data_IF_302032523066
#
_entry.id   IF_302032523066
#
_cell.length_a   1.000
_cell.length_b   1.000
_cell.length_c   1.000
_cell.angle_alpha   90.00
_cell.angle_beta   90.00
_cell.angle_gamma   90.00
#
_symmetry.space_group_name_H-M   'P 1'
#
loop_
_entity.id
_entity.type
_entity.pdbx_description
1 polymer ?
#
# COMPACT_ATOMS: atom_id res chain seq x y z
N UNK A 1 26.88 13.56 -24.37
CA UNK A 1 27.93 12.30 -24.51
C UNK A 1 28.16 11.08 -23.76
N UNK A 2 27.90 9.83 -24.39
CA UNK A 2 27.78 8.07 -23.75
C UNK A 2 28.86 8.10 -23.76
N UNK A 3 29.65 7.48 -22.82
CA UNK A 3 31.08 6.98 -22.65
C UNK A 3 30.97 5.95 -23.26
N UNK A 4 31.90 5.99 -24.58
CA UNK A 4 32.30 4.81 -25.74
C UNK A 4 32.74 3.57 -25.21
N UNK A 5 33.29 3.27 -24.15
CA UNK A 5 33.70 2.16 -22.99
C UNK A 5 32.74 1.44 -22.65
N UNK A 6 31.42 2.38 -22.16
CA UNK A 6 30.49 1.99 -21.08
C UNK A 6 29.85 0.71 -22.77
N UNK A 7 29.54 2.05 -23.72
CA UNK A 7 29.24 1.15 -25.56
C UNK A 7 29.89 -0.41 -25.17
N UNK A 8 31.09 -0.06 -25.53
CA UNK A 8 31.61 -1.33 -25.80
C UNK A 8 31.39 -2.50 -25.10
N UNK A 9 31.55 -2.54 -23.60
CA UNK A 9 31.36 -3.02 -22.52
C UNK A 9 29.56 -3.89 -22.69
N UNK A 10 28.98 -3.10 -22.84
CA UNK A 10 27.49 -3.27 -22.51
C UNK A 10 26.79 -4.00 -23.82
N UNK A 11 27.60 -4.06 -25.39
CA UNK A 11 28.11 -4.89 -26.68
C UNK A 11 28.55 -6.00 -27.02
N UNK A 12 29.19 -6.89 -25.34
CA UNK A 12 30.40 -7.55 -25.14
C UNK A 12 29.00 -8.98 -24.79
N UNK A 13 29.97 -10.15 -25.49
CA UNK A 13 29.16 -11.31 -24.45
C UNK A 13 28.58 -11.39 -23.49
N UNK A 14 29.34 -10.85 -22.22
CA UNK A 14 28.66 -10.96 -20.66
C UNK A 14 27.40 -9.66 -20.49
N UNK A 15 26.77 -9.14 -21.34
CA UNK A 15 25.79 -7.95 -20.73
C UNK A 15 25.01 -8.93 -19.82
N UNK A 16 24.21 -9.86 -20.37
CA UNK A 16 23.67 -10.39 -19.29
C UNK A 16 23.73 -10.69 -17.82
N UNK A 17 25.30 -11.16 -17.55
CA UNK A 17 25.56 -11.32 -16.39
C UNK A 17 25.85 -9.80 -15.94
N UNK A 18 26.51 -8.79 -16.55
CA UNK A 18 27.00 -7.31 -16.07
C UNK A 18 25.36 -6.86 -15.38
N UNK A 19 24.08 -6.83 -16.44
CA UNK A 19 23.19 -6.49 -15.87
C UNK A 19 22.22 -7.34 -14.65
N UNK A 20 22.56 -8.41 -14.67
CA UNK A 20 22.55 -9.03 -13.27
C UNK A 20 23.05 -9.19 -12.00
N UNK A 21 24.19 -8.62 -11.89
CA UNK A 21 25.41 -8.53 -11.25
C UNK A 21 24.81 -6.46 -10.43
N UNK A 22 24.43 -6.25 -11.37
CA UNK A 22 23.93 -4.44 -11.29
C UNK A 22 22.24 -4.46 -10.57
N UNK A 23 21.03 -5.92 -11.12
CA UNK A 23 20.25 -6.03 -10.59
C UNK A 23 20.33 -6.32 -9.06
N UNK A 24 21.15 -7.34 -8.77
CA UNK A 24 21.45 -7.75 -7.46
C UNK A 24 21.92 -6.70 -6.44
N UNK A 25 23.01 -5.73 -6.74
CA UNK A 25 23.26 -4.79 -6.20
C UNK A 25 21.97 -3.82 -5.93
N UNK A 26 21.45 -3.03 -6.55
CA UNK A 26 20.57 -2.00 -6.98
C UNK A 26 19.32 -2.45 -6.52
N UNK A 27 19.19 -3.60 -6.67
CA UNK A 27 17.21 -4.22 -6.75
C UNK A 27 17.28 -5.30 -5.82
N UNK A 28 18.40 -6.04 -5.29
CA UNK A 28 18.68 -7.29 -4.26
C UNK A 28 17.88 -7.18 -3.71
N UNK A 29 17.37 -8.31 -2.72
CA UNK A 29 17.83 -9.86 -3.25
C UNK A 29 17.26 -10.14 -4.49
N UNK A 30 17.40 -10.84 -5.62
CA UNK A 30 17.08 -11.39 -7.12
C UNK A 30 16.06 -12.00 -6.78
N UNK A 31 16.67 -13.28 -6.15
CA UNK A 31 16.29 -14.48 -5.58
C UNK A 31 14.67 -14.52 -5.43
N UNK A 32 14.47 -13.39 -4.28
CA UNK A 32 12.61 -13.20 -3.89
C UNK A 32 12.20 -12.70 -5.36
N UNK A 33 12.65 -11.96 -5.90
CA UNK A 33 12.13 -11.06 -7.04
C UNK A 33 11.55 -12.41 -7.97
N UNK A 34 12.55 -13.15 -8.48
CA UNK A 34 12.30 -14.39 -8.75
C UNK A 34 11.10 -15.39 -8.69
N UNK A 35 10.95 -15.30 -7.53
CA UNK A 35 9.47 -15.80 -6.67
C UNK A 35 8.36 -15.32 -6.78
N UNK A 36 8.37 -13.87 -6.99
CA UNK A 36 7.31 -12.91 -7.08
C UNK A 36 6.74 -13.24 -8.86
N UNK A 37 7.75 -13.20 -10.01
CA UNK A 37 7.59 -13.23 -11.67
C UNK A 37 7.31 -14.74 -11.76
N UNK A 38 7.91 -15.73 -11.07
CA UNK A 38 7.67 -16.99 -11.37
C UNK A 38 6.19 -17.51 -10.97
N UNK A 39 5.43 -16.81 -9.72
CA UNK A 39 4.56 -17.45 -8.77
C UNK A 39 3.52 -17.38 -9.76
N UNK A 40 2.59 -18.80 -9.73
CA UNK A 40 1.84 -19.23 -10.71
C UNK A 40 0.76 -20.73 -9.66
N UNK A 41 0.22 -20.25 -10.33
CA UNK A 41 -0.84 -22.09 -9.67
C UNK A 41 -0.76 -23.37 -9.94
N UNK A 42 0.67 -23.57 -10.51
CA UNK A 42 0.96 -25.38 -11.05
C UNK A 42 1.93 -25.52 -10.14
N UNK A 43 2.63 -24.63 -9.26
CA UNK A 43 3.01 -24.99 -8.12
C UNK A 43 3.34 -24.02 -7.35
N UNK A 44 3.27 -24.77 -5.32
CA UNK A 44 2.91 -24.29 -4.42
C UNK A 44 3.45 -23.35 -3.76
N UNK A 45 3.33 -21.92 -3.32
CA UNK A 45 4.00 -21.03 -3.37
C UNK A 45 5.11 -20.97 -2.81
N UNK A 46 5.22 -21.90 -1.57
CA UNK A 46 6.47 -22.57 -0.34
C UNK A 46 7.63 -23.03 -1.18
N UNK A 47 7.49 -23.44 -2.19
CA UNK A 47 8.63 -24.37 -3.23
C UNK A 47 9.47 -23.11 -4.39
N UNK A 48 10.42 -23.20 -3.47
CA UNK A 48 11.62 -22.21 -4.46
C UNK A 48 11.19 -23.01 -6.02
N UNK A 49 11.24 -21.09 -6.81
CA UNK A 49 11.44 -21.22 -8.31
C UNK A 49 12.61 -20.99 -8.29
N UNK A 50 13.37 -21.08 -9.32
CA UNK A 50 14.38 -20.94 -10.42
C UNK A 50 14.07 -20.67 -11.45
N UNK A 51 14.56 -20.02 -12.14
CA UNK A 51 14.46 -19.00 -13.74
C UNK A 51 15.62 -19.01 -14.40
N UNK A 52 15.97 -19.24 -15.98
CA UNK A 52 16.99 -18.90 -16.41
C UNK A 52 16.83 -17.29 -16.54
N UNK A 53 17.74 -16.97 -16.44
CA UNK A 53 18.13 -15.39 -16.55
C UNK A 53 17.59 -14.80 -18.38
N UNK A 54 16.81 -14.15 -18.34
CA UNK A 54 16.09 -13.51 -20.19
C UNK A 54 15.78 -11.85 -20.01
N UNK A 55 16.71 -11.25 -21.00
CA UNK A 55 15.89 -10.18 -20.79
C UNK A 55 14.78 -9.50 -20.60
N UNK A 56 13.44 -10.29 -20.83
CA UNK A 56 12.13 -10.33 -20.39
C UNK A 56 12.19 -10.19 -18.69
N UNK A 57 13.01 -11.69 -18.35
CA UNK A 57 12.49 -11.83 -17.06
C UNK A 57 13.20 -10.24 -15.93
N UNK A 58 14.50 -10.08 -16.79
CA UNK A 58 14.96 -8.64 -16.11
C UNK A 58 14.53 -8.07 -16.07
N UNK A 59 13.48 -7.59 -17.64
CA UNK A 59 12.90 -6.55 -17.05
C UNK A 59 11.84 -6.43 -16.34
N UNK A 60 11.26 -7.69 -16.01
CA UNK A 60 10.12 -7.74 -14.86
C UNK A 60 10.52 -7.52 -13.50
N UNK A 61 11.90 -7.92 -13.22
CA UNK A 61 12.75 -7.98 -12.06
C UNK A 61 12.68 -6.48 -11.80
N UNK A 62 13.13 -5.47 -12.65
CA UNK A 62 13.44 -4.09 -12.84
C UNK A 62 11.98 -3.50 -12.30
N UNK A 63 11.06 -4.08 -13.20
CA UNK A 63 9.73 -3.17 -12.84
C UNK A 63 9.63 -3.52 -11.59
N UNK A 64 9.61 -4.24 -10.83
CA UNK A 64 9.60 -4.83 -9.36
C UNK A 64 10.42 -4.22 -8.46
N UNK A 65 11.49 -4.23 -8.64
CA UNK A 65 12.65 -3.84 -7.96
C UNK A 65 12.44 -2.23 -7.96
N UNK A 66 11.77 -1.09 -8.64
CA UNK A 66 11.77 -0.24 -8.73
C UNK A 66 10.49 0.56 -7.79
N UNK A 67 9.34 -0.30 -7.30
CA UNK A 67 8.37 -0.26 -6.55
C UNK A 67 9.17 -0.80 -5.11
N UNK A 68 9.98 -1.36 -4.80
CA UNK A 68 10.93 -1.58 -3.62
C UNK A 68 11.27 -0.39 -3.19
N UNK A 69 12.23 0.33 -4.46
CA UNK A 69 13.06 1.72 -4.24
C UNK A 69 11.91 3.11 -3.90
N UNK A 70 10.64 2.49 -4.74
CA UNK A 70 9.63 3.76 -3.77
C UNK A 70 9.47 3.72 -2.28
N UNK A 71 9.36 2.26 -1.90
CA UNK A 71 9.33 2.22 -0.55
C UNK A 71 10.26 2.66 0.48
N UNK A 72 11.77 2.39 0.10
CA UNK A 72 12.99 2.86 0.69
C UNK A 72 12.65 4.23 0.63
N UNK A 73 12.00 5.15 0.18
CA UNK A 73 11.95 6.46 0.11
C UNK A 73 10.76 6.95 1.43
N UNK A 74 9.29 6.26 1.30
CA UNK A 74 7.97 5.80 1.83
C UNK A 74 8.72 5.89 3.49
N UNK A 75 9.47 4.19 3.73
CA UNK A 75 8.94 4.11 4.77
C UNK A 75 10.00 4.56 5.64
N UNK A 76 11.04 5.47 5.64
CA UNK A 76 11.61 6.09 6.60
C UNK A 76 10.67 7.14 7.21
N UNK A 77 10.25 7.79 6.19
CA UNK A 77 8.94 8.75 6.65
C UNK A 77 8.30 8.28 7.57
N UNK A 78 7.45 7.53 7.03
CA UNK A 78 6.30 6.73 7.96
C UNK A 78 6.42 5.66 9.62
N UNK A 79 8.02 5.18 9.20
CA UNK A 79 8.42 4.71 10.98
C UNK A 79 8.51 5.77 11.81
N UNK A 80 9.05 6.76 11.23
CA UNK A 80 9.78 8.14 12.58
C UNK A 80 8.40 9.40 12.36
N UNK A 81 6.90 8.56 11.98
CA UNK A 81 6.22 9.70 11.73
C UNK A 81 6.11 10.55 12.75
N UNK A 82 6.32 9.64 14.34
CA UNK A 82 6.12 10.30 15.66
C UNK A 82 7.42 10.53 15.91
N UNK A 83 8.26 10.08 15.67
CA UNK A 83 9.34 10.46 16.18
C UNK A 83 10.69 11.45 14.91
N UNK A 84 10.34 12.03 14.96
CA UNK A 84 11.21 13.13 13.95
C UNK A 84 12.90 13.30 14.15
N UNK A 85 13.12 13.11 15.38
CA UNK A 85 14.88 13.55 15.53
C UNK A 85 15.34 12.16 15.21
N UNK A 86 14.96 11.32 15.54
CA UNK A 86 15.07 10.02 14.70
C UNK A 86 14.96 9.66 13.37
N UNK A 87 14.49 10.35 12.77
CA UNK A 87 13.88 9.94 11.43
C UNK A 87 15.11 10.48 10.31
N UNK A 88 15.55 9.43 9.86
CA UNK A 88 16.76 8.63 8.85
C UNK A 88 16.50 8.37 7.62
N UNK A 89 17.51 8.83 6.69
CA UNK A 89 17.75 7.55 5.64
C UNK A 89 18.01 6.31 6.28
N UNK A 90 17.82 5.39 5.22
CA UNK A 90 18.18 3.53 5.25
C UNK A 90 19.43 3.80 4.98
N UNK A 91 20.19 2.44 5.65
CA UNK A 91 21.63 2.21 5.60
C UNK A 91 21.34 1.54 4.24
N UNK A 92 22.28 0.85 3.42
CA UNK A 92 22.81 -0.38 2.81
C UNK A 92 21.85 -1.41 3.48
N UNK A 93 21.95 -2.05 4.31
CA UNK A 93 21.76 -3.37 4.89
C UNK A 93 20.37 -2.98 5.56
N UNK A 94 19.95 -1.83 5.69
CA UNK A 94 18.27 -1.79 5.88
C UNK A 94 17.88 -1.67 4.74
N UNK A 95 18.31 -1.18 3.54
CA UNK A 95 17.47 -0.54 2.29
C UNK A 95 17.26 -2.30 1.76
N UNK A 96 18.70 -3.07 1.48
CA UNK A 96 17.73 -4.72 1.60
C UNK A 96 16.82 -5.55 2.60
N UNK A 97 17.15 -5.32 3.68
CA UNK A 97 15.87 -5.93 4.16
C UNK A 97 14.59 -5.15 4.00
N UNK A 98 14.48 -4.27 3.68
CA UNK A 98 13.22 -3.66 3.39
C UNK A 98 13.06 -4.39 1.99
N UNK A 99 14.02 -4.16 1.20
CA UNK A 99 13.29 -4.77 0.01
C UNK A 99 13.39 -6.44 -0.31
N UNK A 100 14.13 -6.95 0.40
CA UNK A 100 13.52 -8.37 1.15
C UNK A 100 12.42 -8.41 1.59
N UNK A 101 11.87 -7.81 2.28
CA UNK A 101 10.30 -7.75 3.30
C UNK A 101 9.19 -7.61 2.10
N UNK A 102 8.98 -6.65 1.40
CA UNK A 102 8.70 -6.02 0.26
C UNK A 102 8.24 -7.31 -0.63
N UNK A 103 9.43 -7.61 -1.01
CA UNK A 103 9.09 -9.06 -1.98
C UNK A 103 8.31 -10.36 -1.78
N UNK A 104 8.80 -10.27 -0.38
CA UNK A 104 8.29 -11.59 0.58
C UNK A 104 6.62 -11.53 0.59
N UNK A 105 6.23 -10.39 1.08
CA UNK A 105 4.87 -9.85 1.17
C UNK A 105 4.22 -9.65 0.08
N UNK A 106 4.96 -9.55 -1.32
CA UNK A 106 4.29 -9.16 -2.37
C UNK A 106 3.62 -10.46 -2.81
N UNK A 107 4.99 -11.96 -3.04
CA UNK A 107 5.13 -13.08 -3.21
C UNK A 107 3.57 -13.31 -2.24
N UNK A 108 3.28 -13.90 -0.81
CA UNK A 108 2.22 -13.56 -0.20
C UNK A 108 0.95 -13.56 -1.15
N UNK A 109 1.09 -12.10 -1.31
CA UNK A 109 -0.03 -11.49 -1.78
C UNK A 109 -0.95 -12.15 -3.33
N UNK A 110 0.32 -12.06 -3.91
CA UNK A 110 -0.20 -13.11 -5.66
C UNK A 110 -0.17 -14.05 -5.19
N UNK A 111 0.24 -15.22 -4.34
CA UNK A 111 -0.13 -16.63 -4.01
C UNK A 111 -1.44 -17.10 -3.73
N UNK A 112 -1.85 -15.90 -2.24
CA UNK A 112 -2.75 -16.04 -1.51
C UNK A 112 -3.95 -15.28 -1.27
N UNK A 113 -4.33 -13.45 -2.12
CA UNK A 113 -5.04 -13.19 -2.24
C UNK A 113 -5.28 -13.06 -3.98
N UNK A 114 -6.30 -13.95 -4.24
CA UNK A 114 -6.82 -14.41 -5.28
C UNK A 114 -7.71 -15.18 -5.16
N UNK A 115 -9.07 -14.49 -6.18
CA UNK A 115 -10.53 -15.63 -6.15
C UNK A 115 -10.77 -16.94 -5.87
N UNK A 116 -9.57 -17.74 -5.72
CA UNK A 116 -9.60 -19.37 -5.27
C UNK A 116 -9.98 -19.33 -4.07
N UNK A 117 -9.06 -18.39 -2.89
CA UNK A 117 -9.11 -17.96 -1.59
C UNK A 117 -10.32 -17.41 -0.99
N UNK A 118 -11.47 -17.95 -0.70
CA UNK A 118 -12.87 -17.08 -0.31
C UNK A 118 -12.93 -16.70 0.82
N UNK A 119 -13.53 -16.06 1.34
CA UNK A 119 -14.08 -15.97 2.97
C UNK A 119 -14.12 -16.35 3.46
N UNK A 120 -14.61 -17.76 3.02
CA UNK A 120 -15.33 -18.75 3.70
C UNK A 120 -14.27 -19.85 3.80
N UNK A 121 -13.39 -19.75 2.83
CA UNK A 121 -11.87 -21.22 3.07
C UNK A 121 -10.59 -20.16 4.05
N UNK A 122 -11.11 -18.71 4.11
CA UNK A 122 -9.63 -18.15 4.55
C UNK A 122 -9.13 -18.78 6.42
N UNK A 123 -10.70 -19.47 7.08
CA UNK A 123 -9.53 -20.32 8.24
C UNK A 123 -10.11 -21.54 8.23
N UNK A 124 -10.40 -22.09 6.53
CA UNK A 124 -10.23 -23.55 6.96
C UNK A 124 -8.71 -24.13 6.75
N UNK A 125 -8.64 -25.21 8.09
CA UNK A 125 -6.97 -25.45 8.83
C UNK A 125 -5.98 -25.80 7.75
N UNK A 126 -6.38 -26.69 6.77
CA UNK A 126 -6.02 -27.10 5.76
C UNK A 126 -5.12 -25.85 4.78
N UNK A 127 -6.10 -24.77 4.63
CA UNK A 127 -5.77 -23.33 4.06
C UNK A 127 -4.75 -22.70 5.01
N UNK A 128 -5.48 -22.99 5.98
CA UNK A 128 -4.19 -21.82 6.79
C UNK A 128 -2.61 -22.65 6.86
N UNK A 129 -2.59 -23.59 6.84
CA UNK A 129 -1.54 -24.68 6.69
C UNK A 129 -0.77 -24.32 5.64
N UNK A 130 -1.21 -24.30 4.43
CA UNK A 130 -0.47 -24.36 3.45
C UNK A 130 0.05 -22.69 3.05
N UNK A 131 -0.85 -21.72 3.45
CA UNK A 131 -0.59 -20.35 3.83
C UNK A 131 0.83 -20.37 4.74
N UNK A 132 0.72 -20.78 5.82
CA UNK A 132 1.92 -20.87 7.25
C UNK A 132 2.84 -21.81 6.35
N UNK A 133 2.85 -23.22 5.51
CA UNK A 133 4.10 -23.37 4.67
C UNK A 133 5.06 -22.40 4.07
N UNK A 134 4.57 -21.29 3.43
CA UNK A 134 5.39 -19.94 2.61
C UNK A 134 5.92 -19.23 3.60
N UNK A 135 5.63 -18.76 4.82
CA UNK A 135 6.28 -18.36 6.35
C UNK A 135 6.97 -19.07 6.60
N UNK A 136 7.05 -20.34 7.30
CA UNK A 136 7.80 -21.47 7.70
C UNK A 136 9.11 -21.24 6.94
N UNK A 137 9.65 -20.79 5.16
CA UNK A 137 11.08 -20.59 4.68
C UNK A 137 11.70 -19.64 5.44
N UNK A 138 10.96 -18.60 6.38
CA UNK A 138 11.21 -17.47 6.78
C UNK A 138 11.62 -17.37 8.28
N UNK A 139 13.04 -17.01 8.79
CA UNK A 139 13.36 -16.64 10.31
C UNK A 139 12.54 -15.89 10.99
N UNK A 140 12.24 -15.99 12.22
CA UNK A 140 11.28 -15.20 13.17
C UNK A 140 11.92 -13.43 12.74
N UNK A 141 13.28 -13.33 12.65
CA UNK A 141 13.48 -12.20 12.06
C UNK A 141 13.30 -11.49 10.67
N UNK A 142 13.30 -12.54 9.95
CA UNK A 142 12.82 -11.36 8.58
C UNK A 142 11.16 -11.83 8.69
N UNK A 143 10.46 -12.46 9.36
CA UNK A 143 8.83 -12.44 10.18
C UNK A 143 8.70 -10.87 10.13
N UNK A 144 9.91 -10.43 11.17
CA UNK A 144 9.64 -9.12 11.80
C UNK A 144 9.82 -8.04 10.84
N UNK A 145 10.56 -8.40 9.86
CA UNK A 145 10.92 -7.21 8.80
C UNK A 145 9.61 -7.72 7.57
N UNK A 146 8.83 -8.22 7.41
CA UNK A 146 7.72 -8.56 6.76
C UNK A 146 6.60 -7.47 7.91
N UNK A 147 5.78 -8.26 8.58
CA UNK A 147 5.11 -7.60 9.10
C UNK A 147 5.65 -6.14 9.76
N UNK A 148 6.78 -5.19 10.08
CA UNK A 148 7.34 -4.03 10.19
C UNK A 148 6.35 -3.23 8.39
N UNK A 149 7.17 -4.01 7.66
CA UNK A 149 6.70 -3.36 6.31
C UNK A 149 4.84 -3.48 6.21
N UNK A 150 4.47 -4.58 6.36
CA UNK A 150 3.06 -4.54 6.14
C UNK A 150 1.92 -3.58 7.26
N UNK A 151 2.74 -2.98 8.52
CA UNK A 151 2.35 -2.44 8.96
C UNK A 151 2.39 -0.72 8.34
N UNK A 152 3.37 -0.53 7.73
CA UNK A 152 3.54 0.91 7.17
C UNK A 152 2.47 1.06 5.85
N UNK A 153 2.68 -0.31 5.16
CA UNK A 153 1.99 -0.39 4.29
C UNK A 153 0.55 -0.46 4.76
N UNK A 154 -0.10 -0.63 5.50
CA UNK A 154 -1.51 -0.46 6.13
C UNK A 154 -1.68 1.00 6.85
N UNK A 155 -0.83 1.87 7.46
CA UNK A 155 -0.92 3.31 7.31
C UNK A 155 -0.89 4.23 6.06
N UNK A 156 -0.48 3.74 5.29
CA UNK A 156 -0.67 3.86 3.47
C UNK A 156 -2.07 3.77 3.46
N UNK A 157 -2.54 2.79 3.47
CA UNK A 157 -3.97 1.90 2.76
C UNK A 157 -4.64 2.99 3.75
N UNK A 158 -4.86 3.27 4.71
CA UNK A 158 -5.76 3.89 5.50
C UNK A 158 -5.53 5.32 5.69
N UNK A 159 -4.87 5.84 5.50
CA UNK A 159 -4.50 7.77 5.89
C UNK A 159 -4.64 7.91 4.09
N UNK A 160 -4.56 7.55 3.29
CA UNK A 160 -4.31 7.53 1.78
C UNK A 160 -5.53 7.24 0.52
N UNK A 161 -5.14 5.73 0.58
CA UNK A 161 -5.98 5.03 -0.48
C UNK A 161 -7.52 4.91 0.41
N UNK A 162 -7.44 4.37 1.50
CA UNK A 162 -9.21 4.61 1.70
C UNK A 162 -9.53 5.21 3.05
N UNK A 163 -8.73 6.85 3.25
CA UNK A 163 -8.91 7.57 4.68
C UNK A 163 -10.57 7.28 5.08
N UNK A 164 -10.06 7.35 6.31
CA UNK A 164 -12.09 7.73 7.08
C UNK A 164 -12.67 8.56 7.25
N UNK A 165 -13.65 9.11 7.45
CA UNK A 165 -14.18 10.09 7.34
C UNK A 165 -13.43 11.28 8.05
N UNK A 166 -13.61 10.62 9.55
CA UNK A 166 -12.45 11.40 10.67
C UNK A 166 -11.09 11.97 10.08
N UNK A 167 -10.79 11.19 9.38
CA UNK A 167 -9.22 11.53 9.00
C UNK A 167 -9.79 12.23 7.64
N UNK A 168 -9.98 12.51 6.70
CA UNK A 168 -10.41 13.57 5.69
C UNK A 168 -10.72 14.73 6.54
N UNK A 169 -11.24 15.13 8.09
CA UNK A 169 -12.15 15.91 8.41
C UNK A 169 -11.15 16.87 9.21
N UNK A 170 -10.11 15.86 9.72
CA UNK A 170 -8.94 16.13 10.29
C UNK A 170 -8.21 16.56 9.21
N UNK A 171 -7.89 15.92 8.48
CA UNK A 171 -6.80 16.76 7.07
C UNK A 171 -7.68 18.06 6.77
N UNK A 172 -8.41 17.97 6.71
CA UNK A 172 -9.00 19.17 5.89
C UNK A 172 -9.05 20.43 7.03
N UNK A 173 -9.41 20.75 8.61
CA UNK A 173 -9.41 21.66 9.23
C UNK A 173 -7.61 21.56 9.69
N UNK A 174 -6.96 21.13 9.33
CA UNK A 174 -5.29 21.17 9.85
C UNK A 174 -5.04 21.96 7.91
N UNK A 175 -5.56 21.57 7.00
CA UNK A 175 -4.93 22.67 5.93
C UNK A 175 -5.33 24.04 6.17
N UNK A 176 -6.82 23.85 6.76
CA UNK A 176 -7.47 25.41 6.53
C UNK A 176 -8.31 25.68 7.78
N UNK A 177 -7.65 25.74 9.00
CA UNK A 177 -7.83 26.50 10.10
C UNK A 177 -8.95 27.08 10.15
N UNK A 178 -8.86 28.18 9.51
CA UNK A 178 -9.51 29.72 9.45
C UNK A 178 -10.81 29.29 8.65
N UNK A 179 -11.45 28.14 8.24
CA UNK A 179 -12.75 27.68 7.18
C UNK A 179 -13.50 27.01 8.22
N UNK A 180 -14.75 28.10 8.29
CA UNK A 180 -15.79 27.70 8.74
C UNK A 180 -16.50 26.45 8.03
N UNK A 181 -16.50 26.23 6.92
CA UNK A 181 -16.89 25.17 5.76
C UNK A 181 -16.71 23.61 6.03
N UNK A 182 -18.02 22.74 6.88
CA UNK A 182 -17.82 21.40 7.16
C UNK A 182 -17.99 20.64 6.09
N UNK A 183 -17.08 19.98 6.07
CA UNK A 183 -17.03 18.53 4.93
C UNK A 183 -18.27 17.90 5.68
N UNK A 184 -19.37 17.80 4.43
CA UNK A 184 -20.89 17.03 4.89
C UNK A 184 -20.07 15.56 4.39
N UNK A 185 -20.06 14.77 5.59
CA UNK A 185 -19.94 13.47 4.68
C UNK A 185 -21.76 12.74 5.00
N UNK A 186 -22.02 11.89 3.81
CA UNK A 186 -23.24 11.90 3.99
C UNK A 186 -23.13 10.25 4.91
N UNK A 187 -23.33 10.39 5.98
CA UNK A 187 -23.04 9.59 6.80
C UNK A 187 -24.41 8.36 7.20
N UNK A 188 -25.37 8.85 6.37
CA UNK A 188 -26.72 8.18 6.40
C UNK A 188 -26.69 7.10 5.39
N UNK A 189 -26.86 6.15 5.27
CA UNK A 189 -27.27 4.76 4.62
C UNK A 189 -27.09 4.40 3.11
N UNK A 190 -26.28 3.51 2.81
CA UNK A 190 -26.13 2.80 1.78
C UNK A 190 -27.02 1.96 1.83
N UNK A 191 -28.78 2.19 1.60
CA UNK A 191 -29.64 1.54 1.42
C UNK A 191 -30.69 2.22 0.12
N UNK A 192 -30.84 1.18 -1.02
CA UNK A 192 -31.61 1.96 -2.25
C UNK A 192 -32.99 2.37 -1.63
N UNK A 193 -33.43 3.49 -1.42
CA UNK A 193 -34.72 3.74 -1.36
C UNK A 193 -36.00 3.45 -1.48
N UNK A 194 -36.69 2.42 -0.92
CA UNK A 194 -37.96 1.94 -1.54
C UNK A 194 -38.81 3.07 -2.01
N UNK A 195 -39.46 3.75 -2.88
CA UNK A 195 -40.48 4.09 -3.06
C UNK A 195 -41.41 4.49 -2.48
N UNK A 196 -41.72 6.42 -2.33
CA UNK A 196 -43.03 6.84 -2.25
C UNK A 196 -43.85 7.39 -1.62
N UNK A 197 -44.99 8.28 -1.26
CA UNK A 197 -45.03 9.19 -1.58
C UNK A 197 -45.97 10.44 -0.69
N UNK A 198 -45.56 11.68 -0.20
CA UNK A 198 -46.34 12.37 -0.30
C UNK A 198 -46.30 14.07 0.83
N UNK A 199 -45.76 14.91 0.48
CA UNK A 199 -46.22 15.90 1.41
C UNK A 199 -45.49 17.34 1.15
N UNK A 200 -46.35 18.13 0.10
CA UNK A 200 -46.11 19.47 -0.58
C UNK A 200 -45.23 20.36 -0.85
N UNK A 201 -45.06 21.21 -1.59
CA UNK A 201 -43.99 22.31 -2.14
C UNK A 201 -43.41 23.16 -1.58
N UNK A 202 -42.05 23.62 -1.14
CA UNK A 202 -41.75 25.23 -1.12
C UNK A 202 -40.79 25.37 -1.89
N UNK A 203 -41.14 26.58 -2.83
CA UNK A 203 -41.19 27.40 -3.37
C UNK A 203 -39.93 27.95 -3.47
N UNK A 204 -38.78 28.07 -4.28
CA UNK A 204 -37.80 29.12 -3.93
C UNK A 204 -36.73 27.78 -3.95
N UNK A 205 -36.31 26.79 -4.79
CA UNK A 205 -35.30 26.49 -5.59
C UNK A 205 -35.11 26.50 -7.13
N UNK A 206 -34.09 27.59 -6.92
CA UNK A 206 -33.36 28.12 -7.94
C UNK A 206 -32.50 26.81 -8.58
N UNK A 207 -32.56 26.15 -9.74
CA UNK A 207 -32.11 25.43 -10.22
C UNK A 207 -29.92 25.59 -10.09
N UNK A 208 -29.61 25.28 -9.43
CA UNK A 208 -28.00 25.41 -9.28
C UNK A 208 -27.32 23.84 -10.16
N UNK A 209 -26.97 24.17 -11.38
CA UNK A 209 -26.49 23.40 -12.15
C UNK A 209 -25.67 22.30 -11.91
N UNK A 210 -25.75 21.19 -11.69
CA UNK A 210 -24.12 20.17 -10.41
C UNK A 210 -23.15 20.76 -11.23
N UNK A 211 -22.82 21.20 -12.65
CA UNK A 211 -21.38 21.58 -13.34
C UNK A 211 -20.69 22.62 -12.57
N UNK A 212 -21.26 23.81 -11.91
CA UNK A 212 -20.74 24.92 -11.30
C UNK A 212 -20.29 24.53 -9.79
N UNK A 213 -21.01 24.00 -8.95
CA UNK A 213 -20.70 23.28 -7.98
C UNK A 213 -19.12 22.71 -8.09
N UNK A 214 -18.78 22.11 -8.81
CA UNK A 214 -17.41 21.59 -9.25
C UNK A 214 -16.44 22.53 -9.71
N UNK A 215 -16.74 23.06 -10.12
CA UNK A 215 -15.50 24.36 -10.59
C UNK A 215 -15.16 25.64 -9.50
N UNK A 216 -16.25 25.68 -8.68
CA UNK A 216 -15.51 26.41 -7.64
C UNK A 216 -14.71 26.08 -6.20
N UNK A 217 -14.45 24.44 -6.47
CA UNK A 217 -13.28 23.80 -5.48
C UNK A 217 -11.87 24.18 -5.91
N UNK A 218 -11.86 23.90 -7.17
CA UNK A 218 -10.24 24.25 -7.49
C UNK A 218 -9.55 25.35 -7.99
N UNK A 219 -10.35 27.11 -7.28
CA UNK A 219 -9.37 28.09 -7.65
C UNK A 219 -10.05 28.93 -6.89
N UNK A 220 -9.01 29.47 -5.83
CA UNK A 220 -9.53 31.07 -4.81
C UNK A 220 -9.00 32.01 -5.81
N UNK A 221 -10.27 32.10 -6.79
CA UNK A 221 -10.60 33.47 -7.77
C UNK A 221 -10.38 34.68 -6.79
N UNK A 222 -9.10 35.73 -6.78
CA UNK A 222 -8.62 36.99 -6.50
C UNK A 222 -8.76 37.43 -5.37
N UNK A 223 -8.27 37.54 -4.42
CA UNK A 223 -7.27 38.96 -4.13
C UNK A 223 -5.83 39.03 -3.06
N UNK A 224 -5.21 39.51 -3.88
CA UNK A 224 -3.93 40.48 -2.96
C UNK A 224 -3.08 39.55 -2.24
N UNK A 225 -1.64 39.68 -2.83
CA UNK A 225 -0.43 39.26 -2.63
C UNK A 225 -0.30 38.28 -0.68
N UNK A 226 -0.10 37.52 -0.98
CA UNK A 226 -0.15 36.78 0.58
C UNK A 226 0.55 35.20 0.47
N UNK A 227 1.51 35.02 1.21
CA UNK A 227 2.75 34.47 1.24
C UNK A 227 2.52 32.95 0.94
N UNK A 228 1.97 32.57 -0.48
CA UNK A 228 1.98 30.91 -0.98
C UNK A 228 3.33 30.41 -0.96
N UNK A 229 4.70 31.16 -0.97
CA UNK A 229 5.87 30.54 -1.11
C UNK A 229 6.19 29.55 0.44
N UNK A 230 5.26 30.18 1.50
CA UNK A 230 5.43 29.11 2.75
C UNK A 230 4.70 27.65 3.06
N UNK A 231 3.31 28.02 2.24
CA UNK A 231 2.43 27.09 2.62
C UNK A 231 2.93 25.64 1.81
N UNK A 232 3.65 25.46 1.00
CA UNK A 232 4.36 24.53 0.46
C UNK A 232 5.18 23.70 1.28
N UNK A 233 5.62 23.99 2.41
CA UNK A 233 6.60 23.72 3.50
C UNK A 233 5.81 22.63 4.28
N UNK A 234 4.68 22.40 4.80
CA UNK A 234 4.02 21.88 5.64
C UNK A 234 2.98 21.07 5.07
N UNK A 235 2.91 21.09 3.57
CA UNK A 235 1.99 19.57 3.24
C UNK A 235 2.51 18.57 3.48
N UNK A 236 1.52 17.88 4.53
CA UNK A 236 2.06 16.56 4.79
C UNK A 236 1.87 15.21 3.73
N UNK A 237 1.73 15.93 2.45
CA UNK A 237 1.99 14.92 1.77
C UNK A 237 1.86 16.05 0.66
N UNK A 238 2.81 15.22 -0.41
CA UNK A 238 2.86 16.39 -1.55
C UNK A 238 2.28 16.13 -2.62
N UNK A 239 1.77 14.35 -2.64
CA UNK A 239 1.25 14.03 -3.73
C UNK A 239 -0.23 13.52 -3.83
N UNK A 240 -0.84 13.99 -2.42
CA UNK A 240 -2.26 13.26 -2.52
C UNK A 240 -3.23 14.15 -1.28
N UNK A 241 -3.92 14.69 -2.29
CA UNK A 241 -5.18 15.08 -1.94
C UNK A 241 -6.40 14.44 -2.33
N UNK A 242 -7.58 13.70 -0.69
CA UNK A 242 -7.81 12.56 -1.16
C UNK A 242 -9.74 13.36 -1.58
N UNK A 243 -10.01 14.11 -1.72
CA UNK A 243 -10.71 15.08 -2.05
C UNK A 243 -11.92 15.57 -0.78
N UNK A 244 -13.02 15.53 -0.83
CA UNK A 244 -13.73 15.67 0.30
C UNK A 244 -14.13 14.28 0.90
N UNK A 245 -14.37 13.39 0.20
CA UNK A 245 -14.80 11.92 0.64
C UNK A 245 -14.24 11.13 1.76
N UNK A 246 -14.56 10.29 2.50
CA UNK A 246 -14.41 9.53 3.44
C UNK A 246 -14.60 7.62 3.14
N UNK A 247 -14.30 7.09 3.49
CA UNK A 247 -14.39 5.37 3.28
C UNK A 247 -15.25 5.00 4.56
N UNK A 248 -16.40 5.83 5.31
CA UNK A 248 -16.78 5.94 6.10
C UNK A 248 -16.54 5.76 7.67
N UNK A 249 -16.18 5.58 8.75
CA UNK A 249 -15.42 5.53 10.01
C UNK A 249 -16.02 3.69 10.83
N UNK A 250 -15.76 3.79 12.00
CA UNK A 250 -15.73 2.32 12.80
C UNK A 250 -15.52 1.20 12.11
N UNK A 251 -16.20 0.55 12.59
CA UNK A 251 -16.33 -1.03 11.79
C UNK A 251 -16.67 -1.27 10.43
N UNK A 252 -17.57 -0.66 9.61
CA UNK A 252 -17.35 -0.42 8.14
C UNK A 252 -15.90 -0.25 7.62
N UNK A 253 -15.49 1.35 8.32
CA UNK A 253 -14.14 1.66 7.87
C UNK A 253 -13.24 -0.04 7.78
N UNK A 254 -12.90 -0.39 9.08
CA UNK A 254 -11.99 -1.54 9.21
C UNK A 254 -12.06 -2.04 8.00
N UNK A 255 -13.34 -3.07 7.57
CA UNK A 255 -13.14 -4.08 6.94
C UNK A 255 -13.09 -3.55 5.42
N UNK A 256 -13.30 -2.22 5.16
CA UNK A 256 -12.91 -1.61 3.99
C UNK A 256 -11.36 -1.66 3.85
N UNK A 257 -10.73 -1.22 5.27
CA UNK A 257 -9.14 -1.38 5.33
C UNK A 257 -8.79 -2.83 4.85
N UNK A 258 -9.08 -3.59 5.47
CA UNK A 258 -8.80 -5.36 5.28
C UNK A 258 -8.94 -5.40 4.07
N UNK A 259 -10.02 -5.73 3.42
CA UNK A 259 -9.81 -6.25 2.10
C UNK A 259 -9.19 -4.81 0.97
N UNK A 260 -8.31 -4.07 1.48
CA UNK A 260 -7.58 -3.07 1.01
C UNK A 260 -6.01 -3.60 0.99
N UNK A 261 -5.72 -4.08 2.30
CA UNK A 261 -4.90 -4.66 2.80
C UNK A 261 -4.16 -5.29 2.03
N UNK A 262 -4.90 -6.38 0.69
CA UNK A 262 -4.80 -7.39 0.43
C UNK A 262 -4.04 -6.53 -1.16
N UNK A 263 -4.12 -5.64 -1.26
CA UNK A 263 -3.47 -4.67 -2.09
C UNK A 263 -2.21 -4.99 -2.38
N UNK A 264 -1.18 -5.33 -3.15
CA UNK A 264 0.07 -5.82 -3.19
C UNK A 264 1.32 -4.60 -3.34
N UNK A 265 2.50 -4.45 -2.79
CA UNK A 265 2.85 -3.30 -2.69
C UNK A 265 3.21 -2.50 -4.22
N UNK A 266 2.72 -2.72 -5.06
CA UNK A 266 2.86 -2.22 -6.17
C UNK A 266 1.49 -1.46 -6.77
N UNK A 267 0.64 -2.20 -6.32
CA UNK A 267 -0.85 -2.14 -6.47
C UNK A 267 -0.90 -0.05 -5.73
N UNK A 268 -0.46 -0.42 -4.34
CA UNK A 268 -0.73 0.71 -3.19
C UNK A 268 -0.11 1.77 -3.73
N UNK A 269 1.47 1.57 -3.98
CA UNK A 269 2.02 2.71 -5.13
C UNK A 269 0.82 3.54 -6.06
N UNK A 270 0.61 2.37 -6.71
CA UNK A 270 0.44 2.69 -7.56
C UNK A 270 -1.52 3.80 -7.72
N UNK A 271 -2.05 3.38 -6.81
CA UNK A 271 -3.38 4.08 -6.60
C UNK A 271 -2.57 5.47 -5.92
N UNK A 272 -1.34 4.98 -4.63
CA UNK A 272 -1.58 6.84 -4.20
C UNK A 272 -0.97 7.73 -5.18
N UNK A 273 -0.31 6.83 -6.05
CA UNK A 273 0.09 7.98 -7.47
C UNK A 273 -0.73 8.52 -8.26
N UNK A 274 -1.65 7.82 -8.28
CA UNK A 274 -3.03 8.01 -8.99
C UNK A 274 -3.90 7.88 -9.72
N UNK A 275 -4.39 7.42 -8.42
CA UNK A 275 -5.99 7.34 -7.62
C UNK A 275 -6.13 8.34 -6.64
N UNK A 276 -6.03 9.67 -6.87
CA UNK A 276 -6.62 10.63 -5.79
C UNK A 276 -7.90 10.53 -4.89
N UNK A 277 -8.59 10.39 -6.21
CA UNK A 277 -10.20 10.12 -5.66
C UNK A 277 -10.80 8.82 -5.30
N UNK A 278 -11.78 8.93 -4.40
CA UNK A 278 -12.66 7.78 -4.16
C UNK A 278 -12.71 6.63 -5.09
N UNK A 279 -13.64 7.28 -5.96
CA UNK A 279 -14.11 6.30 -7.09
C UNK A 279 -13.25 6.23 -8.05
N UNK A 280 -11.87 6.68 -8.18
CA UNK A 280 -11.29 6.14 -9.10
C UNK A 280 -10.63 4.93 -8.39
N UNK A 281 -10.12 4.94 -6.75
CA UNK A 281 -9.92 3.63 -6.10
C UNK A 281 -10.95 2.44 -6.11
N UNK A 282 -12.17 3.15 -5.84
CA UNK A 282 -13.16 1.99 -6.35
C UNK A 282 -13.56 1.30 -7.69
N UNK A 283 -13.22 1.70 -8.82
CA UNK A 283 -13.33 1.67 -10.16
C UNK A 283 -11.86 0.64 -10.61
N UNK A 284 -10.65 1.10 -10.05
CA UNK A 284 -9.54 0.38 -9.73
C UNK A 284 -9.98 -1.59 -8.70
N UNK A 285 -10.40 -1.02 -8.06
CA UNK A 285 -10.84 -2.35 -6.84
C UNK A 285 -12.03 -3.10 -7.35
N UNK A 286 -13.12 -2.71 -8.02
CA UNK A 286 -14.22 -3.65 -8.81
C UNK A 286 -13.58 -3.71 -9.98
N UNK A 287 -11.99 -3.32 -10.85
CA UNK A 287 -11.53 -4.44 -12.08
C UNK A 287 -10.89 -5.41 -11.46
N UNK A 288 -10.73 -5.83 -10.29
CA UNK A 288 -10.63 -7.00 -9.62
C UNK A 288 -11.45 -8.49 -9.74
N UNK A 289 -12.72 -7.68 -9.75
CA UNK A 289 -14.04 -9.01 -9.25
C UNK A 289 -14.75 -8.64 -8.04
N UNK A 290 -15.82 -9.64 -7.89
CA UNK A 290 -16.20 -9.42 -6.87
C UNK A 290 -15.52 -10.08 -5.52
N UNK A 291 -15.08 -10.72 -5.72
CA UNK A 291 -13.62 -11.69 -4.80
C UNK A 291 -13.12 -10.55 -3.76
N UNK A 292 -12.88 -9.32 -4.68
CA UNK A 292 -11.93 -8.91 -3.82
C UNK A 292 -12.67 -7.98 -2.71
N UNK A 293 -13.98 -8.68 -2.41
CA UNK A 293 -14.71 -7.86 -1.29
C UNK A 293 -15.07 -8.33 -0.26
N UNK A 294 -15.36 -8.18 0.95
CA UNK A 294 -15.66 -8.47 2.02
C UNK A 294 -14.91 -9.84 2.63
N UNK A 295 -13.56 -9.76 2.16
CA UNK A 295 -12.50 -11.03 1.52
C UNK A 295 -11.18 -10.16 2.35
N UNK A 296 -10.76 -10.35 4.04
CA UNK A 296 -10.01 -9.50 4.44
C UNK A 296 -8.29 -9.87 4.38
N UNK A 297 -7.47 -9.37 4.23
CA UNK A 297 -6.11 -9.56 4.56
C UNK A 297 -5.76 -10.90 5.26
N UNK A 298 -4.89 -11.57 5.20
CA UNK A 298 -4.83 -13.22 5.92
C UNK A 298 -3.19 -13.49 6.00
N UNK A 299 -2.41 -12.55 5.51
CA UNK A 299 -0.81 -12.71 5.98
C UNK A 299 -1.11 -12.68 8.46
N UNK A 300 -1.46 -11.42 8.46
CA UNK A 300 -1.22 -11.20 10.46
C UNK A 300 -2.04 -12.36 10.53
N UNK A 301 -3.46 -13.49 10.52
CA UNK A 301 -3.53 -14.22 10.64
C UNK A 301 -2.63 -15.81 10.47
N UNK A 302 -2.12 -15.38 9.45
CA UNK A 302 -1.23 -16.82 8.77
C UNK A 302 0.10 -16.46 9.97
N UNK A 303 0.72 -15.32 9.99
CA UNK A 303 1.88 -14.57 10.80
C UNK A 303 1.56 -15.19 12.44
N UNK A 304 0.73 -14.82 13.05
CA UNK A 304 0.22 -15.10 14.05
C UNK A 304 -0.18 -17.07 14.43
N UNK A 305 -0.63 -17.64 13.46
CA UNK A 305 -0.59 -18.84 13.58
C UNK A 305 1.15 -19.76 13.56
N UNK A 306 2.00 -18.74 12.54
CA UNK A 306 3.72 -19.33 12.56
C UNK A 306 3.79 -19.12 13.92
N UNK A 307 4.41 -17.81 14.59
CA UNK A 307 4.45 -17.51 15.64
C UNK A 307 3.92 -18.64 16.81
N UNK A 308 2.83 -18.84 16.96
CA UNK A 308 2.14 -19.79 17.57
C UNK A 308 2.70 -21.25 17.85
N UNK A 309 3.59 -21.53 16.91
CA UNK A 309 3.56 -22.79 16.36
C UNK A 309 5.58 -22.74 16.73
N UNK A 310 5.66 -22.02 16.66
CA UNK A 310 7.12 -21.49 16.90
C UNK A 310 7.02 -21.51 18.46
N UNK A 311 6.47 -21.28 19.44
CA UNK A 311 6.04 -20.78 20.69
C UNK A 311 6.35 -19.19 21.37
N UNK A 312 6.45 -18.46 20.46
CA UNK A 312 6.52 -17.36 20.67
C UNK A 312 5.23 -16.51 20.96
N UNK A 313 5.18 -15.21 21.25
CA UNK A 313 4.14 -14.14 22.17
C UNK A 313 3.83 -13.45 20.89
N UNK A 314 2.77 -13.11 19.79
CA UNK A 314 2.53 -12.56 19.18
C UNK A 314 2.51 -10.70 19.49
N UNK A 315 2.21 -10.37 20.93
CA UNK A 315 1.86 -9.33 21.18
C UNK A 315 3.20 -8.96 21.62
N UNK A 316 4.16 -9.86 22.43
CA UNK A 316 5.65 -9.19 22.85
C UNK A 316 6.26 -9.19 21.55
N UNK A 317 6.15 -9.97 19.83
CA UNK A 317 6.68 -9.83 19.03
C UNK A 317 6.72 -8.04 18.51
N UNK A 318 5.50 -8.35 18.48
CA UNK A 318 4.78 -7.31 17.53
C UNK A 318 5.31 -6.06 18.57
N UNK A 319 5.19 -5.48 19.77
CA UNK A 319 5.90 -4.47 20.80
C UNK A 319 6.99 -4.72 20.34
N UNK A 320 8.29 -5.75 20.25
CA UNK A 320 9.78 -5.79 19.98
C UNK A 320 9.73 -4.99 18.72
N UNK A 321 8.93 -4.87 17.57
CA UNK A 321 8.86 -4.53 15.98
C UNK A 321 8.39 -2.67 16.21
N UNK A 322 7.91 -2.53 17.39
CA UNK A 322 6.88 -1.13 17.58
C UNK A 322 8.15 -0.50 18.29
N UNK A 323 8.94 -1.18 19.50
CA UNK A 323 9.96 -0.80 20.19
C UNK A 323 11.47 -0.69 19.16
N UNK A 324 11.39 -1.01 17.99
CA UNK A 324 12.54 -0.94 17.25
C UNK A 324 13.95 -2.00 17.78
N UNK A 325 13.44 -3.26 18.64
CA UNK A 325 13.87 -4.02 18.81
C UNK A 325 14.27 -4.68 17.65
N UNK A 326 13.15 -4.98 16.75
CA UNK A 326 13.61 -6.85 15.63
C UNK A 326 12.68 -5.48 14.51
N UNK A 327 12.78 -5.92 13.11
CA UNK A 327 12.35 -5.45 12.08
C UNK A 327 13.32 -4.75 10.61
N UNK A 328 12.78 -3.72 10.35
CA UNK A 328 13.88 -3.44 9.24
C UNK A 328 14.57 -2.60 9.52
N UNK A 329 14.24 -1.81 10.74
CA UNK A 329 15.76 -1.27 11.81
C UNK A 329 15.18 -1.50 12.99
N UNK A 330 16.44 -1.77 13.25
CA UNK A 330 16.49 -1.40 15.15
C UNK A 330 17.96 -0.66 15.61
N UNK A 331 16.83 -0.05 16.76
CA UNK A 331 17.94 0.60 17.43
C UNK A 331 19.08 0.10 18.37
#
# INVERSE_FOLDING_TARGET
MTCRRLHTVFHRSNKLQILVDVAESELGPLDDIIQIVTQNTSQRAHLFRTAPITDSLLKQIVQIGHVAQKWEIIYPVKKWKTDYENRRSLDDDERFRLRRAIYRLWLYHRAFHTETYSRFSRTLPHIVSERAQLLHNWSTAELAEIEDVRLIIGDIVQNHICPSNGTIQRKFRKRYPESNHQLTFNIHLNYPSSSSPAGAPSLFEKDLNPAEQYFHTAHPSNFTESPAKYKSRFRNDYFHDPGSEGWGDEIPHYYVVQDMLKLDPGQVIWLREHAPLKEQVETYVRSFGDWFRDNGETFGDTLEWVMKERGDDIDEFRAAIAEREVGVVWD
#
